data_IF_035135225317
#
_entry.id   IF_035135225317
#
_cell.length_a   1.000
_cell.length_b   1.000
_cell.length_c   1.000
_cell.angle_alpha   90.00
_cell.angle_beta   90.00
_cell.angle_gamma   90.00
#
_symmetry.space_group_name_H-M   'P 1'
#
loop_
_entity.id
_entity.type
_entity.pdbx_description
1 polymer ?
#
# COMPACT_ATOMS: atom_id res chain seq x y z
N UNK A 1 14.27 28.47 3.59
CA UNK A 1 13.30 29.62 4.86
C UNK A 1 14.52 30.70 5.37
N UNK A 2 14.01 31.95 4.81
CA UNK A 2 15.01 32.84 5.42
C UNK A 2 14.23 33.66 7.38
N UNK A 3 15.04 33.88 7.79
CA UNK A 3 14.62 34.17 9.28
C UNK A 3 13.86 35.33 9.37
N UNK A 4 13.90 35.97 8.23
CA UNK A 4 12.61 37.23 8.94
C UNK A 4 11.36 36.13 8.63
N UNK A 5 11.25 35.14 7.87
CA UNK A 5 9.89 34.43 8.54
C UNK A 5 9.21 33.95 10.11
N UNK A 6 10.14 33.58 10.08
CA UNK A 6 10.55 33.45 12.21
C UNK A 6 10.38 34.78 12.85
N UNK A 7 10.20 35.63 12.99
CA UNK A 7 10.63 37.03 13.08
C UNK A 7 8.94 37.73 13.11
N UNK A 8 8.43 37.60 12.07
CA UNK A 8 7.38 37.91 11.71
C UNK A 8 5.76 36.97 12.49
N UNK A 9 6.55 35.43 13.02
CA UNK A 9 5.21 35.06 13.42
C UNK A 9 5.69 35.25 14.54
N UNK A 10 6.92 35.15 15.47
CA UNK A 10 7.80 36.10 16.66
C UNK A 10 6.66 37.17 16.94
N UNK A 11 6.37 38.28 16.22
CA UNK A 11 5.82 39.84 15.99
C UNK A 11 4.18 39.53 16.46
N UNK A 12 4.37 38.69 15.65
CA UNK A 12 2.45 38.18 15.47
C UNK A 12 1.67 37.50 16.88
N UNK A 13 3.08 36.55 17.41
CA UNK A 13 2.59 36.34 18.70
C UNK A 13 2.08 37.12 19.76
N UNK A 14 3.59 37.98 19.54
CA UNK A 14 3.65 39.35 20.46
C UNK A 14 2.52 40.66 20.82
N UNK A 15 1.65 40.15 19.24
CA UNK A 15 0.88 41.73 18.90
C UNK A 15 -0.14 41.03 19.79
N UNK A 16 -0.81 39.59 19.39
CA UNK A 16 -2.19 38.83 19.90
C UNK A 16 -2.31 38.95 21.28
N UNK A 17 -0.48 38.58 22.05
CA UNK A 17 -0.87 37.87 23.52
C UNK A 17 -0.61 39.32 24.11
N UNK A 18 -0.47 40.66 23.94
CA UNK A 18 -0.58 42.10 24.25
C UNK A 18 -1.84 42.17 24.24
N UNK A 19 -2.64 41.95 22.84
CA UNK A 19 -3.80 42.46 22.98
C UNK A 19 -4.80 42.42 23.55
N UNK A 20 -4.42 40.52 23.76
CA UNK A 20 -5.13 39.48 24.91
C UNK A 20 -4.98 40.66 25.82
N UNK A 21 -3.71 40.18 26.53
CA UNK A 21 -3.59 40.64 27.91
C UNK A 21 -4.10 41.98 28.62
N UNK A 22 -4.54 43.47 27.52
CA UNK A 22 -5.12 44.42 27.92
C UNK A 22 -6.76 44.10 28.22
N UNK A 23 -7.27 43.09 27.70
CA UNK A 23 -8.36 42.37 27.76
C UNK A 23 -8.84 41.98 29.34
N UNK A 24 -8.04 41.68 30.16
CA UNK A 24 -8.03 40.83 31.34
C UNK A 24 -7.90 41.80 32.28
N UNK A 25 -7.62 43.03 32.54
CA UNK A 25 -7.50 43.44 33.96
C UNK A 25 -9.10 43.62 34.81
N UNK A 26 -9.90 43.10 34.53
CA UNK A 26 -11.24 43.38 35.00
C UNK A 26 -12.31 42.01 34.86
N UNK A 27 -11.69 40.80 34.96
CA UNK A 27 -13.28 39.77 34.41
C UNK A 27 -13.09 38.27 35.24
N UNK A 28 -13.70 37.75 35.84
CA UNK A 28 -13.25 36.45 37.16
C UNK A 28 -13.82 35.52 36.28
N UNK A 29 -14.16 35.26 35.32
CA UNK A 29 -15.16 34.15 34.39
C UNK A 29 -13.86 32.94 33.67
N UNK A 30 -13.44 31.87 34.24
CA UNK A 30 -12.51 30.95 34.13
C UNK A 30 -12.85 30.38 32.58
N UNK A 31 -14.10 30.34 32.57
CA UNK A 31 -14.42 29.60 30.94
C UNK A 31 -14.09 30.26 29.81
N UNK A 32 -14.46 31.48 29.71
CA UNK A 32 -13.67 32.26 28.99
C UNK A 32 -12.63 32.28 28.43
N UNK A 33 -11.54 32.54 29.09
CA UNK A 33 -10.42 32.69 28.99
C UNK A 33 -9.72 31.40 28.18
N UNK A 34 -10.24 29.89 29.02
CA UNK A 34 -9.88 28.30 28.08
C UNK A 34 -10.63 28.58 26.53
N UNK A 35 -11.78 28.97 26.25
CA UNK A 35 -12.37 28.94 24.92
C UNK A 35 -11.34 30.05 23.96
N UNK A 36 -10.89 30.79 24.94
CA UNK A 36 -10.38 31.94 23.84
C UNK A 36 -9.10 31.23 23.60
N UNK A 37 -8.02 30.80 24.50
CA UNK A 37 -7.01 30.11 24.40
C UNK A 37 -7.11 29.18 23.28
N UNK A 38 -7.96 28.29 23.38
CA UNK A 38 -8.57 27.04 22.31
C UNK A 38 -8.23 27.88 20.98
N UNK A 39 -9.12 28.68 20.54
CA UNK A 39 -9.78 29.60 19.63
C UNK A 39 -7.88 29.94 18.98
N UNK A 40 -7.53 30.73 19.71
CA UNK A 40 -5.91 31.27 19.79
C UNK A 40 -5.03 30.42 19.21
N UNK A 41 -5.08 28.48 19.88
CA UNK A 41 -4.02 27.98 18.87
C UNK A 41 -4.62 27.25 17.45
N UNK A 42 -5.86 27.03 17.70
CA UNK A 42 -6.80 26.72 16.55
C UNK A 42 -6.33 27.50 15.49
N UNK A 43 -6.59 28.99 15.64
CA UNK A 43 -5.66 30.09 14.65
C UNK A 43 -4.56 29.84 13.70
N UNK A 44 -3.52 30.00 14.93
CA UNK A 44 -1.96 30.04 14.91
C UNK A 44 -1.77 28.51 13.90
N UNK A 45 -2.30 27.32 14.43
CA UNK A 45 -2.27 26.34 13.34
C UNK A 45 -2.70 26.01 12.59
N UNK A 46 -3.88 26.58 11.88
CA UNK A 46 -4.69 26.71 10.72
C UNK A 46 -3.73 28.09 9.92
N UNK A 47 -3.23 29.16 10.05
CA UNK A 47 -1.95 29.94 9.73
C UNK A 47 -0.85 28.74 9.33
N UNK A 48 -0.62 28.25 10.44
CA UNK A 48 0.60 27.56 9.87
C UNK A 48 0.39 26.56 8.78
N UNK A 49 -0.26 25.87 8.73
CA UNK A 49 -1.02 25.27 7.64
C UNK A 49 -0.93 25.55 6.29
N UNK A 50 -1.89 26.85 6.12
CA UNK A 50 -1.98 27.86 5.46
C UNK A 50 -0.54 28.67 4.71
N UNK A 51 0.65 28.80 5.56
CA UNK A 51 1.52 29.50 5.26
C UNK A 51 2.61 27.92 4.64
N UNK A 52 2.57 27.22 5.60
CA UNK A 52 3.16 25.77 4.95
C UNK A 52 2.73 25.27 3.34
N UNK A 53 1.06 25.09 3.28
CA UNK A 53 1.21 24.67 1.96
C UNK A 53 1.44 26.25 0.86
N UNK A 54 0.97 27.24 1.31
CA UNK A 54 1.58 28.77 0.21
C UNK A 54 3.35 29.03 -0.03
N UNK A 55 3.62 28.49 1.45
CA UNK A 55 5.38 29.04 0.61
C UNK A 55 6.10 27.80 0.56
N UNK A 56 5.33 26.30 0.57
CA UNK A 56 6.22 25.63 0.15
C UNK A 56 5.87 24.95 -1.30
N UNK A 57 6.72 24.77 -2.29
CA UNK A 57 6.61 23.80 -2.89
C UNK A 57 5.92 22.25 -2.81
N UNK A 58 5.51 22.22 -2.34
CA UNK A 58 4.96 20.29 -1.61
C UNK A 58 4.27 20.05 -2.67
N UNK A 59 3.07 20.71 -2.77
CA UNK A 59 2.31 20.52 -4.24
C UNK A 59 2.89 20.39 -5.73
N UNK A 60 3.82 21.50 -5.73
CA UNK A 60 4.56 21.00 -7.44
C UNK A 60 5.48 19.96 -7.26
N UNK A 61 6.08 19.57 -6.21
CA UNK A 61 6.97 18.53 -6.00
C UNK A 61 6.28 16.95 -5.86
N UNK A 62 5.22 17.16 -5.38
CA UNK A 62 4.27 16.04 -5.59
C UNK A 62 3.55 15.65 -6.83
N UNK A 63 3.29 16.96 -7.56
CA UNK A 63 2.77 16.90 -8.76
C UNK A 63 3.99 16.53 -9.91
N UNK A 64 5.11 16.76 -9.88
CA UNK A 64 5.99 16.19 -10.46
C UNK A 64 6.74 15.21 -10.40
N UNK A 65 6.71 14.75 -9.43
CA UNK A 65 6.83 12.94 -8.99
C UNK A 65 5.67 12.19 -9.49
N UNK A 66 4.34 12.72 -9.29
CA UNK A 66 3.17 12.03 -10.41
C UNK A 66 3.82 12.10 -11.76
N UNK A 67 3.87 13.56 -12.62
CA UNK A 67 4.26 12.84 -13.39
C UNK A 67 5.48 12.27 -13.87
N UNK A 68 6.61 12.64 -13.37
CA UNK A 68 7.48 11.72 -13.55
C UNK A 68 7.63 9.96 -13.35
N UNK A 69 6.31 9.33 -12.57
CA UNK A 69 5.88 7.97 -12.54
C UNK A 69 4.71 7.76 -13.38
N UNK A 70 4.41 9.02 -14.19
CA UNK A 70 3.16 8.26 -15.35
C UNK A 70 4.44 8.04 -16.63
N UNK A 71 5.49 8.97 -17.02
CA UNK A 71 6.32 9.12 -17.45
C UNK A 71 6.90 7.43 -17.57
N UNK A 72 7.47 6.98 -16.38
CA UNK A 72 8.37 5.78 -16.82
C UNK A 72 7.42 4.64 -17.17
N UNK A 73 6.33 4.87 -16.33
CA UNK A 73 5.10 3.71 -16.72
C UNK A 73 4.83 4.13 -18.02
N UNK A 74 4.41 5.00 -19.23
CA UNK A 74 4.03 5.27 -20.40
C UNK A 74 5.73 4.42 -21.03
N UNK A 75 6.63 5.29 -20.93
CA UNK A 75 7.87 4.25 -21.51
C UNK A 75 7.90 2.84 -20.99
N UNK A 76 7.58 2.16 -20.03
CA UNK A 76 7.47 0.72 -19.78
C UNK A 76 6.88 -0.17 -20.61
N UNK A 77 5.50 0.46 -20.80
CA UNK A 77 3.68 0.16 -21.39
C UNK A 77 4.61 0.09 -22.72
N UNK A 78 5.40 1.00 -23.51
CA UNK A 78 5.64 1.27 -25.12
C UNK A 78 7.06 0.50 -24.95
N UNK A 79 7.39 -0.21 -24.43
CA UNK A 79 8.58 -1.15 -24.29
C UNK A 79 8.19 -2.67 -24.59
N UNK A 80 7.26 -2.59 -23.67
CA UNK A 80 6.74 -4.00 -23.41
C UNK A 80 5.61 -4.00 -24.40
N UNK A 81 4.64 -3.10 -25.05
CA UNK A 81 4.36 -3.36 -26.53
C UNK A 81 5.12 -3.32 -27.86
N UNK A 82 6.34 -2.91 -27.80
CA UNK A 82 7.58 -3.74 -28.62
C UNK A 82 8.11 -4.64 -28.18
N UNK A 83 7.88 -5.38 -27.35
CA UNK A 83 8.52 -6.83 -26.91
C UNK A 83 8.08 -7.55 -26.30
N UNK A 84 6.54 -8.07 -27.05
CA UNK A 84 5.65 -8.58 -25.58
C UNK A 84 6.21 -10.08 -25.41
N UNK A 85 7.45 -10.59 -25.65
CA UNK A 85 7.62 -11.80 -25.27
C UNK A 85 8.57 -11.74 -23.95
N UNK A 86 9.18 -10.30 -23.42
CA UNK A 86 10.00 -9.83 -22.86
C UNK A 86 9.56 -9.87 -21.43
N UNK A 87 9.38 -11.59 -20.87
CA UNK A 87 8.05 -11.60 -19.47
C UNK A 87 8.38 -10.96 -18.70
N UNK A 88 9.37 -10.26 -18.16
CA UNK A 88 10.36 -9.74 -16.68
C UNK A 88 9.61 -8.77 -16.68
N UNK A 89 10.14 -7.73 -18.33
CA UNK A 89 9.38 -6.40 -18.18
C UNK A 89 7.78 -6.26 -18.08
N UNK A 90 7.11 -7.34 -18.74
CA UNK A 90 5.76 -7.10 -18.92
C UNK A 90 5.16 -7.68 -17.41
N UNK A 91 6.16 -8.52 -16.46
CA UNK A 91 5.89 -8.57 -14.80
C UNK A 91 6.14 -7.38 -14.18
N UNK A 92 7.28 -6.59 -14.52
CA UNK A 92 7.42 -5.07 -13.68
C UNK A 92 5.90 -4.14 -13.99
N UNK A 93 5.66 -4.34 -15.18
CA UNK A 93 4.26 -3.62 -15.41
C UNK A 93 3.08 -4.43 -14.17
N UNK A 94 3.18 -5.49 -14.22
CA UNK A 94 2.24 -6.28 -13.55
C UNK A 94 1.92 -6.03 -11.99
N UNK A 95 3.16 -6.02 -11.61
CA UNK A 95 3.49 -5.67 -10.67
C UNK A 95 2.99 -4.08 -9.48
N UNK A 96 3.34 -3.42 -10.56
CA UNK A 96 3.41 -1.93 -10.30
C UNK A 96 1.40 -1.78 -10.11
N UNK A 97 0.97 -2.49 -11.29
CA UNK A 97 -0.75 -2.22 -11.49
C UNK A 97 -1.36 -3.33 -9.98
N UNK A 98 -0.53 -3.62 -9.67
CA UNK A 98 -0.95 -4.64 -8.22
C UNK A 98 -0.37 -3.43 -7.38
N UNK A 99 0.22 -2.76 -7.03
CA UNK A 99 0.92 -2.21 -5.81
C UNK A 99 -0.86 -0.76 -5.90
N UNK A 100 -0.62 0.11 -7.67
CA UNK A 100 -1.65 0.75 -7.55
C UNK A 100 -3.59 0.34 -6.69
N UNK A 101 -3.18 -1.06 -6.69
CA UNK A 101 -4.50 -1.38 -6.71
C UNK A 101 -5.64 -1.70 -7.64
N UNK A 102 -4.94 -2.03 -8.77
CA UNK A 102 -5.23 -1.91 -10.20
C UNK A 102 -5.14 -3.55 -10.81
N UNK A 103 -6.37 -4.29 -9.77
CA UNK A 103 -5.95 -5.36 -9.51
C UNK A 103 -6.64 -6.32 -11.38
N UNK A 104 -7.28 -5.75 -12.18
CA UNK A 104 -7.77 -6.23 -13.38
C UNK A 104 -6.26 -6.05 -14.23
N UNK A 105 -5.51 -4.72 -13.98
CA UNK A 105 -4.22 -4.54 -14.82
C UNK A 105 -3.39 -5.49 -14.55
N UNK A 106 -3.24 -6.25 -13.32
CA UNK A 106 -1.82 -6.75 -12.52
C UNK A 106 -2.22 -7.97 -13.48
N UNK A 107 -3.64 -8.45 -13.35
CA UNK A 107 -3.85 -10.15 -13.78
C UNK A 107 -3.99 -10.10 -15.44
N UNK A 108 -3.78 -9.11 -16.23
CA UNK A 108 -3.63 -9.49 -17.53
C UNK A 108 -2.55 -9.82 -17.64
N UNK A 109 -1.45 -8.40 -17.22
CA UNK A 109 -0.04 -8.25 -17.47
C UNK A 109 0.48 -9.77 -16.64
N UNK A 110 -0.04 -10.17 -15.60
CA UNK A 110 0.82 -11.13 -15.19
C UNK A 110 0.29 -12.66 -15.83
N UNK A 111 -1.14 -12.30 -16.69
CA UNK A 111 -1.40 -13.76 -17.70
C UNK A 111 -0.47 -13.48 -18.56
N UNK A 112 -0.07 -12.36 -19.82
CA UNK A 112 0.88 -12.14 -20.38
C UNK A 112 2.08 -12.46 -20.32
N UNK A 113 2.61 -12.02 -18.98
CA UNK A 113 4.25 -12.74 -18.75
C UNK A 113 4.09 -14.26 -18.52
N UNK A 114 3.00 -14.78 -17.96
CA UNK A 114 2.64 -16.21 -17.70
C UNK A 114 3.34 -17.17 -19.53
N UNK A 115 2.14 -16.55 -20.32
CA UNK A 115 2.11 -16.56 -21.36
C UNK A 115 3.41 -16.72 -22.60
N UNK A 116 4.18 -15.48 -22.21
CA UNK A 116 5.53 -15.24 -22.24
C UNK A 116 6.38 -16.35 -22.14
N UNK A 117 6.55 -17.90 -22.03
CA UNK A 117 7.50 -18.62 -21.14
C UNK A 117 8.07 -18.08 -19.99
N UNK A 118 7.17 -17.70 -19.30
CA UNK A 118 7.55 -17.38 -17.76
C UNK A 118 7.22 -18.35 -17.12
N UNK A 119 6.29 -19.21 -17.29
CA UNK A 119 5.77 -20.04 -16.09
C UNK A 119 6.49 -20.99 -15.22
N UNK A 120 8.06 -20.92 -15.58
CA UNK A 120 9.28 -21.42 -14.91
C UNK A 120 9.57 -19.94 -13.65
N UNK A 121 8.96 -18.99 -13.47
CA UNK A 121 9.46 -17.92 -12.79
C UNK A 121 7.95 -17.84 -11.54
N UNK A 122 8.46 -18.35 -9.97
CA UNK A 122 7.79 -18.67 -8.88
C UNK A 122 6.63 -17.04 -8.73
N UNK A 123 7.62 -15.61 -9.30
CA UNK A 123 7.36 -14.40 -9.30
C UNK A 123 6.37 -14.30 -9.65
N UNK A 124 6.22 -14.88 -11.24
CA UNK A 124 4.58 -14.15 -12.06
C UNK A 124 3.99 -15.62 -11.59
N UNK A 125 3.98 -16.52 -11.38
CA UNK A 125 3.12 -17.68 -10.39
C UNK A 125 2.02 -17.00 -9.67
N UNK A 126 3.13 -16.75 -8.98
CA UNK A 126 2.36 -15.98 -7.47
C UNK A 126 1.46 -14.78 -7.89
N UNK A 127 2.38 -13.73 -8.74
CA UNK A 127 1.33 -12.41 -9.32
C UNK A 127 0.36 -13.01 -9.64
N UNK A 128 0.37 -14.30 -10.70
CA UNK A 128 -0.89 -13.84 -11.53
C UNK A 128 -2.11 -14.71 -10.63
N UNK A 129 -1.49 -15.90 -9.38
CA UNK A 129 -2.26 -16.27 -8.35
C UNK A 129 -3.12 -15.11 -7.57
N UNK A 130 -1.93 -14.40 -7.04
CA UNK A 130 -2.90 -13.25 -6.04
C UNK A 130 -3.87 -12.23 -6.72
N UNK A 131 -3.05 -11.38 -8.17
CA UNK A 131 -4.16 -10.89 -8.94
C UNK A 131 -5.51 -11.70 -9.23
N UNK A 132 -5.58 -12.81 -9.40
CA UNK A 132 -6.62 -13.37 -9.86
C UNK A 132 -7.48 -13.47 -8.88
N UNK A 133 -7.12 -13.72 -7.52
CA UNK A 133 -7.66 -13.69 -6.30
C UNK A 133 -8.09 -12.07 -5.90
N UNK A 134 -7.70 -11.17 -6.43
CA UNK A 134 -7.93 -9.70 -6.07
C UNK A 134 -8.99 -8.94 -6.81
N UNK A 135 -8.65 -9.26 -8.30
CA UNK A 135 -9.55 -9.09 -9.62
C UNK A 135 -10.88 -9.74 -9.64
N UNK A 136 -11.01 -11.08 -9.24
CA UNK A 136 -11.94 -12.03 -9.41
C UNK A 136 -12.63 -11.91 -10.64
N UNK A 137 -11.77 -12.04 -11.81
CA UNK A 137 -12.14 -12.00 -13.03
C UNK A 137 -13.72 -13.21 -13.14
N UNK A 138 -14.41 -12.43 -14.00
CA UNK A 138 -15.53 -13.44 -14.37
C UNK A 138 -15.60 -14.69 -14.92
N UNK A 139 -14.82 -14.98 -15.54
CA UNK A 139 -13.95 -16.71 -16.25
C UNK A 139 -12.85 -16.39 -15.95
N UNK A 140 -12.57 -17.78 -14.62
CA UNK A 140 -11.66 -17.99 -14.18
C UNK A 140 -10.79 -19.37 -15.54
N UNK A 141 -9.66 -19.01 -16.34
CA UNK A 141 -8.98 -19.46 -17.20
C UNK A 141 -8.00 -20.38 -16.79
N UNK A 142 -7.81 -20.12 -15.21
CA UNK A 142 -6.54 -21.38 -14.94
C UNK A 142 -7.23 -21.82 -13.83
N UNK A 143 -6.86 -23.32 -13.23
CA UNK A 143 -6.93 -23.85 -11.78
C UNK A 143 -6.03 -23.32 -10.78
N UNK A 144 -6.13 -22.16 -9.92
CA UNK A 144 -5.41 -21.73 -9.01
C UNK A 144 -5.02 -22.66 -7.95
N UNK A 145 -5.04 -24.37 -7.85
CA UNK A 145 -4.56 -25.32 -7.27
C UNK A 145 -3.03 -25.70 -8.04
N UNK A 146 -3.53 -25.48 -9.53
CA UNK A 146 -2.50 -25.84 -10.53
C UNK A 146 -1.45 -25.09 -10.46
N UNK A 147 -1.47 -23.73 -10.37
CA UNK A 147 -0.95 -22.59 -10.46
C UNK A 147 0.36 -22.61 -8.88
N UNK A 148 -0.65 -22.95 -7.71
CA UNK A 148 -0.07 -23.46 -6.76
C UNK A 148 1.08 -24.45 -6.96
N UNK A 149 0.43 -25.37 -6.97
CA UNK A 149 1.34 -27.09 -7.08
C UNK A 149 2.91 -26.63 -8.22
N UNK A 150 2.43 -25.62 -9.32
CA UNK A 150 3.62 -25.57 -9.95
C UNK A 150 4.38 -24.49 -9.31
N UNK A 151 4.19 -23.20 -8.30
CA UNK A 151 4.81 -22.71 -7.75
C UNK A 151 5.63 -23.41 -6.55
N UNK A 152 5.02 -24.06 -5.61
CA UNK A 152 5.72 -25.21 -4.88
C UNK A 152 6.27 -26.38 -5.54
N UNK A 153 6.68 -26.74 -6.88
CA UNK A 153 7.53 -27.33 -7.15
C UNK A 153 8.36 -26.67 -7.43
N UNK A 154 8.68 -25.35 -7.45
CA UNK A 154 9.70 -24.32 -7.75
C UNK A 154 10.25 -24.20 -6.58
N UNK A 155 9.80 -24.02 -5.70
CA UNK A 155 9.88 -23.64 -4.27
C UNK A 155 9.14 -24.08 -2.98
N UNK A 156 9.08 -25.34 -2.33
CA UNK A 156 8.63 -25.99 -1.74
C UNK A 156 7.97 -25.12 -0.37
N UNK A 157 8.62 -24.42 0.41
CA UNK A 157 8.83 -23.82 1.18
C UNK A 157 8.01 -22.28 1.16
N UNK A 158 8.25 -21.57 -0.58
CA UNK A 158 7.71 -20.42 -0.85
C UNK A 158 6.86 -19.58 0.44
N UNK A 159 6.47 -18.95 1.11
CA UNK A 159 5.67 -18.62 1.88
C UNK A 159 4.49 -18.14 1.71
N UNK A 160 4.37 -16.91 0.04
CA UNK A 160 3.26 -17.03 -0.44
C UNK A 160 2.23 -17.90 -1.14
N UNK A 161 3.36 -18.88 -1.74
CA UNK A 161 2.78 -20.62 -2.17
C UNK A 161 1.83 -20.78 -1.38
N UNK A 162 2.29 -21.31 0.12
CA UNK A 162 2.23 -21.93 0.90
C UNK A 162 0.10 -21.20 1.54
N UNK A 163 0.85 -19.87 1.44
CA UNK A 163 -0.19 -19.10 1.82
C UNK A 163 -1.22 -19.37 1.22
N UNK A 164 -1.05 -18.54 0.31
CA UNK A 164 -2.53 -18.61 -0.82
C UNK A 164 -2.65 -20.44 -1.21
N UNK A 165 -1.80 -21.02 -1.47
CA UNK A 165 -2.16 -22.34 -1.54
C UNK A 165 -3.11 -23.17 -0.64
N UNK A 166 -2.92 -22.65 0.89
CA UNK A 166 -3.63 -23.06 1.87
C UNK A 166 -5.30 -22.14 1.92
N UNK A 167 -5.44 -21.15 1.19
CA UNK A 167 -6.85 -19.78 1.10
C UNK A 167 -7.24 -21.24 0.08
N UNK A 168 -6.65 -20.85 -1.12
CA UNK A 168 -7.14 -21.92 -2.25
C UNK A 168 -8.18 -23.11 -2.20
N UNK A 169 -7.10 -24.55 -1.18
CA UNK A 169 -7.53 -25.65 -0.82
C UNK A 169 -8.50 -25.04 -0.25
N UNK A 170 -8.73 -24.69 0.99
CA UNK A 170 -10.02 -24.12 2.19
C UNK A 170 -10.88 -23.56 1.26
N UNK A 171 -10.98 -22.87 0.07
CA UNK A 171 -12.33 -22.47 -0.40
C UNK A 171 -12.97 -23.43 -1.44
N UNK A 172 -11.77 -24.63 -1.74
CA UNK A 172 -12.44 -25.53 -2.88
C UNK A 172 -12.90 -26.90 -1.72
N UNK A 173 -12.81 -26.45 -0.53
CA UNK A 173 -13.21 -27.81 0.19
C UNK A 173 -12.49 -28.77 0.88
N UNK A 174 -11.13 -28.15 0.51
CA UNK A 174 -9.87 -29.79 1.03
C UNK A 174 -9.12 -28.64 1.97
N UNK A 175 -10.01 -28.94 3.40
CA UNK A 175 -9.42 -28.24 4.55
C UNK A 175 -8.32 -29.31 5.15
N UNK A 176 -8.41 -30.50 4.54
CA UNK A 176 -6.46 -30.98 5.18
C UNK A 176 -5.51 -30.66 4.04
N UNK A 177 -5.79 -30.38 3.38
CA UNK A 177 -4.73 -29.98 2.26
C UNK A 177 -4.56 -28.27 2.57
N UNK A 178 -5.35 -27.41 3.10
CA UNK A 178 -5.20 -26.19 3.77
C UNK A 178 -4.64 -26.42 5.31
N UNK A 179 -4.96 -27.12 5.99
CA UNK A 179 -3.99 -27.28 6.99
C UNK A 179 -2.36 -28.33 7.14
N UNK A 180 -2.40 -29.18 5.87
CA UNK A 180 -1.05 -29.17 5.87
C UNK A 180 0.10 -27.86 5.10
N UNK A 181 -0.54 -27.37 4.41
CA UNK A 181 -0.03 -26.45 3.88
C UNK A 181 0.69 -25.24 4.57
N UNK A 182 -0.53 -24.77 5.29
CA UNK A 182 -0.65 -23.44 6.53
C UNK A 182 0.99 -23.95 8.15
N UNK A 183 0.51 -25.31 7.82
CA UNK A 183 1.37 -25.94 9.27
C UNK A 183 3.02 -25.90 8.54
N UNK A 184 3.14 -26.65 7.23
CA UNK A 184 4.42 -26.77 6.73
C UNK A 184 4.88 -24.86 6.63
N UNK A 185 3.90 -23.72 6.66
CA UNK A 185 4.70 -22.37 6.81
C UNK A 185 5.13 -22.45 7.91
N UNK A 186 4.13 -22.97 8.98
CA UNK A 186 4.60 -22.40 10.28
C UNK A 186 6.00 -22.69 10.65
N UNK A 187 6.56 -23.76 10.58
CA UNK A 187 7.78 -24.19 10.19
C UNK A 187 8.57 -23.36 9.87
N UNK A 188 8.73 -22.34 9.17
CA UNK A 188 9.63 -21.58 9.10
C UNK A 188 9.77 -20.29 10.23
N UNK A 189 11.05 -20.29 11.09
CA UNK A 189 11.60 -19.57 11.94
C UNK A 189 11.42 -17.94 11.57
N UNK A 190 11.64 -17.94 10.26
CA UNK A 190 11.64 -16.49 9.69
C UNK A 190 10.22 -15.51 9.46
N UNK A 191 9.09 -16.72 9.74
CA UNK A 191 8.07 -15.76 9.61
C UNK A 191 7.20 -14.72 10.67
N UNK A 192 6.59 -13.78 10.16
CA UNK A 192 6.21 -12.88 10.89
C UNK A 192 5.16 -13.36 12.39
N UNK A 193 5.24 -12.23 13.06
CA UNK A 193 4.14 -12.71 13.96
C UNK A 193 2.96 -12.36 13.72
N UNK A 194 2.38 -11.51 12.77
CA UNK A 194 1.17 -11.60 12.23
C UNK A 194 1.26 -12.33 11.63
N UNK A 195 1.98 -12.55 10.47
CA UNK A 195 1.43 -13.77 9.51
C UNK A 195 1.26 -15.30 10.45
N UNK A 196 2.23 -15.62 11.23
CA UNK A 196 1.43 -16.64 12.29
C UNK A 196 0.29 -16.64 12.60
N UNK A 197 -0.08 -15.07 13.14
CA UNK A 197 -1.23 -15.10 13.86
C UNK A 197 -2.54 -15.24 12.80
N UNK A 198 -2.13 -14.51 11.47
CA UNK A 198 -2.99 -14.62 10.85
C UNK A 198 -3.53 -16.08 10.34
N UNK A 199 -2.16 -17.68 10.10
CA UNK A 199 -2.74 -18.60 9.45
C UNK A 199 -3.42 -19.35 11.10
N UNK A 200 -2.64 -18.81 12.44
CA UNK A 200 -3.94 -19.91 13.15
C UNK A 200 -5.27 -19.46 13.26
N UNK A 201 -5.69 -18.25 13.02
CA UNK A 201 -6.80 -17.86 12.88
C UNK A 201 -7.33 -19.03 11.47
N UNK A 202 -6.81 -18.67 10.31
CA UNK A 202 -7.63 -19.88 10.01
C UNK A 202 -7.88 -21.56 10.02
N UNK A 203 -6.45 -21.85 10.76
CA UNK A 203 -6.28 -23.26 11.32
C UNK A 203 -7.62 -23.25 12.18
N UNK A 204 -8.19 -22.33 13.32
CA UNK A 204 -8.99 -22.71 14.06
C UNK A 204 -10.56 -22.62 12.83
N UNK A 205 -10.97 -21.96 11.79
CA UNK A 205 -11.59 -21.96 11.25
C UNK A 205 -12.28 -23.61 10.61
N UNK A 206 -11.11 -24.29 10.41
CA UNK A 206 -10.74 -25.40 9.64
C UNK A 206 -10.89 -27.02 10.60
N UNK A 207 -11.19 -26.60 12.03
CA UNK A 207 -10.91 -27.89 13.21
C UNK A 207 -11.43 -28.89 12.79
#
# INVERSE_FOLDING_TARGET
>A
MTIEVYLFIALGVLVITWSLASLFKKSPDQTKTILILICSIALVSVFYLLTYQSVSNYQEAKNEEESQRDKVLEALVQYVEANPSDAQAVKVIAEYNLELGNYDGAYKYYQQAYLANASNDISIIIGLIESTLLSRPEVLIYDLNDLVNQALAIDPVDQRALWFGGLIARANGDQALARTRWLKLLEDSQLSVDMRQAINEQLSLIN
#
